data_IF_626006946076
#
_entry.id   IF_626006946076
#
_cell.length_a   1.000
_cell.length_b   1.000
_cell.length_c   1.000
_cell.angle_alpha   90.00
_cell.angle_beta   90.00
_cell.angle_gamma   90.00
#
_symmetry.space_group_name_H-M   'P 1'
#
loop_
_entity.id
_entity.type
_entity.pdbx_description
1 polymer ?
#
# COMPACT_ATOMS: atom_id res chain seq x y z
N UNK A 1 20.10 8.79 19.89
CA UNK A 1 20.65 9.67 18.67
C UNK A 1 19.07 9.86 18.16
N UNK A 2 18.42 11.32 18.14
CA UNK A 2 17.31 11.76 17.78
C UNK A 2 17.34 11.61 15.94
N UNK A 3 17.35 11.04 15.20
CA UNK A 3 17.06 11.34 13.92
C UNK A 3 16.04 12.45 13.75
N UNK A 4 16.47 13.80 13.55
CA UNK A 4 16.22 14.86 12.91
C UNK A 4 16.01 14.51 11.57
N UNK A 5 14.92 13.93 10.91
CA UNK A 5 14.36 13.93 9.79
C UNK A 5 14.52 15.14 9.14
N UNK A 6 15.15 15.73 8.44
CA UNK A 6 15.12 17.09 7.68
C UNK A 6 13.88 16.54 6.50
N UNK A 7 12.55 17.52 6.82
CA UNK A 7 11.63 17.42 5.90
C UNK A 7 11.78 17.33 4.18
N UNK A 8 12.00 15.69 4.21
CA UNK A 8 11.70 15.58 2.39
C UNK A 8 10.94 15.54 1.64
N UNK A 9 10.27 17.23 0.89
CA UNK A 9 9.20 17.64 0.61
C UNK A 9 9.78 17.01 -0.99
N UNK A 10 8.30 15.98 -0.65
CA UNK A 10 7.93 15.08 -2.11
C UNK A 10 6.77 15.70 -2.93
N UNK A 11 7.03 16.45 -4.17
CA UNK A 11 6.71 17.00 -5.18
C UNK A 11 5.35 15.96 -5.19
N UNK A 12 4.34 16.29 -5.37
CA UNK A 12 3.46 14.81 -5.23
C UNK A 12 2.14 15.84 -6.51
N UNK A 13 1.51 14.29 -7.14
CA UNK A 13 0.45 14.60 -7.64
C UNK A 13 -0.74 13.72 -7.36
N UNK A 14 -1.36 14.01 -7.02
CA UNK A 14 -2.71 13.30 -6.67
C UNK A 14 -4.17 13.07 -7.95
N UNK A 15 -4.30 12.11 -8.56
CA UNK A 15 -5.07 11.76 -9.50
C UNK A 15 -6.14 10.94 -8.88
N UNK A 16 -7.43 11.42 -8.99
CA UNK A 16 -8.87 10.44 -8.73
C UNK A 16 -9.29 10.01 -10.20
N UNK A 17 -9.92 8.79 -9.64
CA UNK A 17 -10.63 8.18 -10.92
C UNK A 17 -11.96 7.55 -10.06
N UNK A 18 -13.04 8.13 -10.92
CA UNK A 18 -14.41 7.92 -10.52
C UNK A 18 -14.60 6.77 -10.36
N UNK A 19 -14.18 5.56 -11.59
CA UNK A 19 -14.44 4.46 -11.92
C UNK A 19 -13.92 3.21 -10.56
N UNK A 20 -13.03 4.14 -9.73
CA UNK A 20 -12.36 3.10 -8.78
C UNK A 20 -12.49 4.02 -6.81
N UNK A 21 -14.06 4.61 -7.15
CA UNK A 21 -14.60 5.18 -6.02
C UNK A 21 -15.55 3.85 -5.68
N UNK A 22 -15.24 4.30 -4.23
CA UNK A 22 -16.33 3.16 -3.11
C UNK A 22 -17.46 3.86 -2.56
N UNK A 23 -18.56 2.82 -2.77
CA UNK A 23 -19.96 3.13 -2.08
C UNK A 23 -19.86 3.46 -1.04
N UNK A 24 -19.11 2.86 -0.07
CA UNK A 24 -19.22 2.49 1.68
C UNK A 24 -18.04 2.72 2.68
N UNK A 25 -18.11 3.64 3.57
CA UNK A 25 -17.06 3.75 4.76
C UNK A 25 -16.71 2.33 4.75
N UNK A 26 -14.84 2.08 5.34
CA UNK A 26 -14.31 0.86 5.44
C UNK A 26 -13.90 1.26 6.97
N UNK A 27 -13.86 0.79 7.73
CA UNK A 27 -13.54 0.74 9.21
C UNK A 27 -12.31 -0.55 9.41
N UNK A 28 -10.77 -0.06 9.10
CA UNK A 28 -9.98 -1.12 9.14
C UNK A 28 -8.99 -1.34 10.11
N UNK A 29 -8.88 -0.29 11.41
CA UNK A 29 -8.23 -0.11 12.48
C UNK A 29 -9.39 0.76 13.01
N UNK A 30 -8.40 0.91 14.71
CA UNK A 30 -9.07 1.54 15.14
C UNK A 30 -9.46 3.28 14.80
N UNK A 31 -8.50 4.16 13.94
CA UNK A 31 -7.88 5.58 13.44
C UNK A 31 -7.97 5.30 12.34
N UNK A 32 -7.87 4.51 11.47
CA UNK A 32 -7.72 4.01 10.08
C UNK A 32 -9.16 3.75 9.53
N UNK A 33 -10.27 4.82 8.74
CA UNK A 33 -11.42 4.64 8.29
C UNK A 33 -10.98 5.02 6.82
N UNK A 34 -11.51 4.73 5.93
CA UNK A 34 -11.21 5.11 4.40
C UNK A 34 -12.84 5.38 4.84
N UNK A 35 -12.67 6.76 3.76
CA UNK A 35 -13.99 7.53 3.53
C UNK A 35 -13.97 7.53 1.86
N UNK A 36 -15.61 8.36 2.29
CA UNK A 36 -16.56 8.00 0.51
C UNK A 36 -15.17 9.33 -0.36
N UNK A 37 -14.90 9.44 -1.89
CA UNK A 37 -14.07 9.39 -2.53
C UNK A 37 -12.46 9.85 -2.59
N UNK A 38 -11.67 9.36 -1.20
CA UNK A 38 -10.41 9.20 -0.83
C UNK A 38 -9.62 8.93 -1.30
N UNK A 39 -9.98 7.18 -2.67
CA UNK A 39 -9.07 7.15 -3.12
C UNK A 39 -8.84 7.80 -4.48
N UNK A 40 -7.38 7.82 -4.57
CA UNK A 40 -6.29 8.63 -5.41
C UNK A 40 -5.05 7.96 -6.01
N UNK A 41 -4.93 7.50 -7.04
CA UNK A 41 -3.50 7.30 -7.38
C UNK A 41 -2.19 8.93 -7.08
N UNK A 42 -1.24 8.49 -6.18
CA UNK A 42 -0.52 9.57 -5.76
C UNK A 42 0.94 8.86 -6.08
N UNK A 43 1.39 10.28 -7.49
CA UNK A 43 2.65 10.01 -7.81
C UNK A 43 3.46 11.52 -7.55
N UNK A 44 5.25 10.73 -8.25
CA UNK A 44 6.07 12.01 -8.12
C UNK A 44 5.73 13.02 -9.06
N UNK A 45 5.99 14.22 -8.69
CA UNK A 45 5.54 14.92 -10.04
C UNK A 45 6.41 15.31 -10.99
N UNK A 46 7.80 15.30 -10.33
CA UNK A 46 9.28 14.97 -11.33
C UNK A 46 9.03 14.10 -12.12
N UNK A 47 9.03 12.72 -11.63
CA UNK A 47 8.77 11.53 -12.24
C UNK A 47 7.72 10.50 -12.83
N UNK A 48 6.88 11.26 -12.26
CA UNK A 48 5.37 10.29 -12.09
C UNK A 48 5.57 8.75 -11.43
N UNK A 49 6.50 8.42 -11.32
CA UNK A 49 7.16 7.54 -10.72
C UNK A 49 5.64 7.30 -9.17
N UNK A 50 5.20 6.06 -8.31
CA UNK A 50 4.15 5.49 -7.79
C UNK A 50 4.63 5.99 -6.30
N UNK A 51 3.70 7.26 -5.55
CA UNK A 51 4.11 7.15 -3.83
C UNK A 51 2.32 6.09 -3.40
N UNK A 52 3.35 5.86 -2.17
CA UNK A 52 2.01 4.83 -1.62
C UNK A 52 1.72 6.03 0.00
N UNK A 53 0.33 5.61 0.14
CA UNK A 53 -0.28 6.29 1.50
C UNK A 53 0.49 5.23 2.33
N UNK A 54 0.92 5.61 3.53
CA UNK A 54 1.10 4.67 4.76
C UNK A 54 0.26 5.32 6.10
N UNK A 55 -0.45 6.20 5.58
CA UNK A 55 -1.58 6.31 6.82
C UNK A 55 -2.75 6.04 6.17
N UNK A 56 -3.20 5.06 6.08
CA UNK A 56 -4.73 4.84 6.00
C UNK A 56 -6.05 5.39 6.33
N UNK A 57 -7.20 6.29 5.34
CA UNK A 57 -7.84 7.12 5.75
C UNK A 57 -7.32 8.34 6.08
N UNK A 58 -5.92 8.90 6.25
CA UNK A 58 -5.31 10.14 6.42
C UNK A 58 -5.94 11.22 4.74
N UNK A 59 -6.22 12.04 5.17
CA UNK A 59 -6.73 13.36 3.71
C UNK A 59 -5.34 13.57 3.51
N UNK A 60 -5.87 13.41 1.69
CA UNK A 60 -4.80 13.67 0.80
C UNK A 60 -4.55 14.93 0.68
N UNK A 61 -5.53 16.06 0.62
CA UNK A 61 -6.10 16.94 0.40
C UNK A 61 -5.26 18.79 1.72
N UNK A 62 -4.81 17.87 2.57
CA UNK A 62 -3.93 18.90 3.18
C UNK A 62 -2.39 19.03 2.17
N UNK A 63 -2.50 20.25 2.52
CA UNK A 63 -1.32 21.05 1.59
C UNK A 63 -0.08 20.21 1.27
N UNK A 64 -0.11 20.32 0.03
CA UNK A 64 0.29 19.22 -0.85
C UNK A 64 1.39 19.16 -1.07
N UNK A 65 2.39 20.60 -0.62
CA UNK A 65 3.99 21.10 -0.92
C UNK A 65 4.50 20.72 0.40
N UNK A 66 4.23 19.92 1.31
CA UNK A 66 4.95 19.77 2.26
C UNK A 66 4.04 18.60 3.23
N UNK A 67 4.42 17.29 2.45
CA UNK A 67 4.06 15.83 3.27
C UNK A 67 5.04 15.82 4.94
N UNK A 68 5.10 16.69 5.83
CA UNK A 68 5.28 16.73 6.74
C UNK A 68 5.00 15.54 7.36
N UNK A 69 5.77 14.55 7.50
CA UNK A 69 5.51 13.11 8.00
C UNK A 69 5.49 13.63 9.55
N UNK A 70 3.99 13.07 10.36
CA UNK A 70 4.24 13.39 11.30
C UNK A 70 4.90 12.38 11.96
N UNK A 71 5.63 12.84 13.28
CA UNK A 71 6.50 12.11 13.87
C UNK A 71 6.01 10.97 15.00
N UNK A 72 5.05 10.37 14.96
CA UNK A 72 3.91 9.62 14.69
C UNK A 72 3.80 8.27 13.68
N UNK A 73 3.95 8.81 12.44
CA UNK A 73 4.05 7.81 11.82
C UNK A 73 5.23 7.30 11.66
N UNK A 74 6.34 7.69 11.67
CA UNK A 74 7.68 7.00 12.07
C UNK A 74 7.58 6.31 12.71
N UNK A 75 7.65 6.54 14.05
CA UNK A 75 7.40 5.97 15.36
C UNK A 75 6.49 4.41 15.23
N UNK A 76 5.68 4.62 14.67
CA UNK A 76 4.54 3.62 14.37
C UNK A 76 5.01 2.30 13.49
N UNK A 77 6.12 2.75 12.89
CA UNK A 77 6.61 1.63 11.73
C UNK A 77 7.56 1.05 12.43
N UNK A 78 7.02 -0.22 13.33
CA UNK A 78 8.32 -1.30 14.24
C UNK A 78 8.71 -1.85 13.17
N UNK A 79 9.25 -2.63 13.99
CA UNK A 79 10.49 -3.69 13.18
C UNK A 79 9.55 -4.63 12.21
N UNK A 80 8.77 -5.06 12.90
CA UNK A 80 7.68 -5.98 11.71
C UNK A 80 7.36 -5.88 10.68
N UNK A 81 6.34 -4.08 11.04
CA UNK A 81 5.86 -3.68 9.76
C UNK A 81 6.56 -3.06 8.50
N UNK A 82 7.71 -2.44 8.79
CA UNK A 82 9.04 -2.12 8.26
C UNK A 82 9.30 -3.50 7.56
N UNK A 83 9.64 -4.81 7.75
CA UNK A 83 9.80 -6.22 6.78
C UNK A 83 8.80 -6.41 5.95
N UNK A 84 7.56 -6.27 6.99
CA UNK A 84 6.57 -7.03 6.15
C UNK A 84 5.97 -5.67 4.53
N UNK A 85 6.49 -4.42 5.09
CA UNK A 85 6.04 -3.34 4.08
C UNK A 85 7.64 -3.41 2.94
N UNK A 86 8.51 -3.87 3.11
CA UNK A 86 9.59 -4.02 2.66
C UNK A 86 9.56 -5.40 1.48
N UNK A 87 8.50 -6.12 2.21
CA UNK A 87 8.37 -7.32 1.23
C UNK A 87 7.19 -6.94 -0.03
N UNK A 88 6.24 -6.03 0.30
CA UNK A 88 5.58 -5.56 -0.42
C UNK A 88 6.32 -4.84 -1.44
N UNK A 89 6.90 -3.58 -1.21
CA UNK A 89 7.59 -3.14 -2.01
C UNK A 89 8.36 -3.94 -2.97
N UNK A 90 9.21 -4.66 -2.35
CA UNK A 90 10.08 -6.07 -3.29
C UNK A 90 9.16 -6.69 -4.43
N UNK A 91 7.93 -7.20 -4.38
CA UNK A 91 7.21 -7.94 -5.16
C UNK A 91 5.63 -7.30 -5.86
N UNK A 92 5.71 -5.81 -5.69
CA UNK A 92 4.81 -5.19 -6.03
C UNK A 92 5.01 -4.37 -7.03
N UNK A 93 3.91 -3.40 -7.47
CA UNK A 93 4.07 -2.19 -8.36
C UNK A 93 4.82 -1.42 -7.36
N UNK A 94 6.26 -0.52 -7.66
CA UNK A 94 6.58 0.33 -7.34
C UNK A 94 7.53 1.22 -8.52
N UNK A 95 7.58 1.04 -9.80
CA UNK A 95 8.10 1.90 -10.72
C UNK A 95 7.59 1.64 -11.90
N UNK A 96 7.01 2.99 -12.91
CA UNK A 96 6.50 2.91 -14.13
C UNK A 96 5.38 3.93 -13.53
N UNK A 97 4.88 4.66 -14.42
CA UNK A 97 3.72 5.68 -14.25
C UNK A 97 1.90 5.08 -14.24
N UNK A 98 2.06 4.98 -13.13
CA UNK A 98 0.89 4.50 -12.70
C UNK A 98 -0.54 4.92 -13.88
N UNK A 99 -0.38 6.39 -13.89
CA UNK A 99 -1.85 7.22 -15.03
C UNK A 99 -1.37 6.53 -16.55
N UNK A 100 -0.49 5.89 -16.77
CA UNK A 100 -0.19 5.53 -17.99
C UNK A 100 -1.28 4.46 -18.65
N UNK A 101 -1.57 3.91 -18.05
CA UNK A 101 -2.64 2.53 -18.63
C UNK A 101 -3.41 1.92 -17.11
N UNK A 102 -4.66 1.52 -17.75
CA UNK A 102 -5.75 1.04 -16.71
C UNK A 102 -5.39 -0.43 -16.10
N UNK A 103 -4.24 -0.94 -16.68
CA UNK A 103 -3.09 -1.72 -16.23
C UNK A 103 -2.71 -1.69 -15.32
N UNK A 104 -1.84 -0.25 -15.69
CA UNK A 104 -0.68 0.27 -14.43
C UNK A 104 -1.71 0.44 -13.30
N UNK A 105 -2.88 1.61 -13.22
CA UNK A 105 -3.57 1.88 -12.53
C UNK A 105 -3.89 0.71 -11.46
N UNK A 106 -4.43 -0.50 -12.20
CA UNK A 106 -4.62 -1.56 -11.56
C UNK A 106 -4.02 -2.11 -10.58
N UNK A 107 -2.61 -2.51 -11.17
CA UNK A 107 -1.49 -2.71 -10.26
C UNK A 107 -0.79 -1.84 -9.37
N UNK A 108 -1.01 -0.40 -9.29
CA UNK A 108 -1.00 0.38 -8.25
C UNK A 108 -1.88 0.17 -6.92
N UNK A 109 -2.86 0.08 -7.78
CA UNK A 109 -4.40 -0.08 -6.36
C UNK A 109 -4.06 -1.36 -5.72
N UNK A 110 -3.54 -2.34 -6.50
CA UNK A 110 -3.31 -3.66 -6.09
C UNK A 110 -2.26 -3.67 -4.33
N UNK A 111 -1.27 -3.14 -5.40
CA UNK A 111 -0.34 -2.21 -3.82
C UNK A 111 -0.76 -1.86 -2.76
N UNK A 112 -1.21 -0.79 -2.96
CA UNK A 112 -1.84 0.21 -1.85
C UNK A 112 -2.87 -0.74 -1.05
N UNK A 113 -3.36 -1.72 -1.58
CA UNK A 113 -4.79 -2.05 -0.68
C UNK A 113 -3.55 -2.85 0.12
N UNK A 114 -2.71 -3.81 0.08
CA UNK A 114 -1.43 -4.77 0.43
C UNK A 114 -0.69 -3.31 1.81
N UNK A 115 -0.36 -2.05 1.28
CA UNK A 115 -0.07 -1.59 2.03
C UNK A 115 -0.43 -1.13 2.87
N UNK A 116 -2.05 -0.94 2.79
CA UNK A 116 -3.06 -0.70 4.01
C UNK A 116 -3.40 -1.54 4.84
N UNK A 117 -3.30 -3.27 4.09
CA UNK A 117 -3.04 -3.94 4.69
C UNK A 117 -2.32 -4.92 6.22
N UNK A 118 -0.88 -4.48 6.11
CA UNK A 118 0.33 -4.15 6.78
C UNK A 118 0.25 -2.76 7.73
N UNK A 119 -0.28 -1.74 7.56
CA UNK A 119 -0.56 -0.42 8.39
C UNK A 119 -1.31 -0.98 9.49
N UNK A 120 -2.85 -1.71 9.01
CA UNK A 120 -3.99 -1.80 9.79
C UNK A 120 -3.60 -2.93 10.68
N UNK A 121 -2.00 -3.58 10.66
CA UNK A 121 -2.07 -4.96 11.06
C UNK A 121 -3.16 -6.36 10.93
N UNK A 122 -3.61 -6.34 9.62
CA UNK A 122 -3.97 -7.54 8.62
C UNK A 122 -3.05 -8.86 8.31
N UNK A 123 -2.02 -8.34 8.73
CA UNK A 123 -0.95 -9.64 8.20
C UNK A 123 -0.22 -9.91 9.30
N UNK A 124 0.35 -11.09 9.36
CA UNK A 124 1.21 -12.08 9.98
C UNK A 124 2.54 -11.83 9.75
N UNK A 125 3.63 -12.27 10.18
CA UNK A 125 4.88 -12.37 9.72
C UNK A 125 5.15 -13.11 8.40
N UNK A 126 4.13 -14.15 8.28
CA UNK A 126 4.44 -15.03 6.95
C UNK A 126 3.15 -14.76 6.05
N UNK A 127 3.11 -13.50 6.24
CA UNK A 127 1.92 -12.79 4.85
C UNK A 127 0.50 -12.97 5.26
N UNK A 128 0.73 -14.28 6.08
CA UNK A 128 -1.33 -14.61 6.02
C UNK A 128 -2.08 -13.74 6.50
N UNK A 129 -3.34 -13.59 6.06
CA UNK A 129 -4.56 -12.29 6.54
C UNK A 129 -4.59 -13.23 7.88
N UNK A 130 -4.92 -12.23 9.14
CA UNK A 130 -5.45 -12.11 10.37
C UNK A 130 -6.36 -11.16 10.44
N UNK A 131 -7.38 -11.46 11.30
CA UNK A 131 -8.21 -10.66 11.72
C UNK A 131 -7.52 -9.99 13.17
N UNK A 132 -7.99 -8.34 12.62
CA UNK A 132 -7.63 -7.51 13.44
C UNK A 132 -9.06 -7.00 14.38
N UNK A 133 -9.94 -7.43 14.28
CA UNK A 133 -11.31 -6.69 15.13
C UNK A 133 -12.01 -6.09 13.95
N UNK A 134 -11.41 -5.84 12.90
CA UNK A 134 -12.04 -4.92 11.83
C UNK A 134 -11.83 -5.48 10.25
N UNK A 135 -13.15 -4.56 9.85
CA UNK A 135 -12.99 -4.99 8.16
C UNK A 135 -12.19 -5.12 7.28
N UNK A 136 -11.86 -6.63 6.73
CA UNK A 136 -10.50 -6.38 5.83
C UNK A 136 -10.07 -5.73 4.89
N UNK A 137 -8.99 -5.07 4.82
CA UNK A 137 -9.00 -3.95 3.14
C UNK A 137 -9.50 -5.22 1.93
N UNK A 138 -9.36 -6.24 1.82
CA UNK A 138 -9.32 -6.71 0.74
C UNK A 138 -11.12 -6.91 0.11
N UNK A 139 -12.07 -6.75 1.25
CA UNK A 139 -13.17 -6.32 1.16
C UNK A 139 -13.88 -5.21 0.14
N UNK A 140 -12.82 -4.28 -0.14
CA UNK A 140 -12.76 -3.37 -1.14
C UNK A 140 -13.17 -4.36 -2.73
N UNK A 141 -12.75 -5.53 -2.68
CA UNK A 141 -13.00 -6.22 -4.08
C UNK A 141 -14.41 -6.51 -4.01
N UNK A 142 -15.38 -6.97 -2.69
CA UNK A 142 -16.72 -6.88 -3.22
C UNK A 142 -17.38 -6.24 -3.81
N UNK A 143 -18.06 -6.94 -4.31
CA UNK A 143 -19.69 -5.74 -5.88
C UNK A 143 -20.03 -5.17 -4.74
N UNK A 144 -20.36 -3.97 -5.52
CA UNK A 144 -20.64 -2.66 -4.90
C UNK A 144 -19.77 -1.93 -4.19
N UNK A 145 -18.81 -2.56 -3.35
CA UNK A 145 -17.49 -1.35 -2.90
C UNK A 145 -16.66 -0.69 -3.84
N UNK A 146 -16.01 -1.00 -4.62
CA UNK A 146 -15.29 -0.53 -6.02
C UNK A 146 -15.92 -1.00 -7.39
N UNK A 147 -15.92 -0.38 -8.56
CA UNK A 147 -16.18 -0.11 -9.55
C UNK A 147 -15.15 -0.82 -10.46
N UNK A 148 -15.13 -2.05 -11.07
CA UNK A 148 -14.18 -2.83 -11.51
C UNK A 148 -13.03 -3.74 -10.82
N UNK A 149 -13.08 -3.89 -9.71
CA UNK A 149 -12.68 -5.11 -9.27
C UNK A 149 -11.87 -6.36 -10.27
N UNK A 150 -12.19 -6.57 -10.57
CA UNK A 150 -11.20 -7.99 -11.41
C UNK A 150 -9.76 -8.15 -11.37
N UNK A 151 -9.75 -6.86 -12.01
CA UNK A 151 -8.64 -6.42 -12.50
C UNK A 151 -7.19 -6.38 -12.20
N UNK A 152 -7.84 -5.41 -10.71
CA UNK A 152 -7.23 -5.42 -9.59
C UNK A 152 -6.88 -6.23 -8.44
N UNK A 153 -7.96 -7.69 -8.09
CA UNK A 153 -7.77 -8.44 -7.53
C UNK A 153 -6.78 -9.25 -8.05
N UNK A 154 -6.74 -9.48 -9.71
CA UNK A 154 -5.71 -10.57 -10.29
C UNK A 154 -4.62 -9.96 -10.20
N UNK A 155 -3.78 -8.61 -9.63
CA UNK A 155 -2.85 -8.61 -9.06
C UNK A 155 -2.09 -8.62 -8.04
N UNK A 156 -3.36 -8.07 -7.18
CA UNK A 156 -3.41 -8.36 -5.66
C UNK A 156 -3.20 -10.10 -5.21
N UNK A 157 -3.79 -10.66 -5.59
CA UNK A 157 -3.58 -12.30 -5.97
C UNK A 157 -2.29 -12.27 -6.12
N UNK A 158 -1.52 -11.99 -7.20
CA UNK A 158 -0.49 -12.66 -7.65
C UNK A 158 0.52 -11.56 -6.84
N UNK A 159 0.31 -10.57 -6.42
CA UNK A 159 1.53 -10.02 -5.31
C UNK A 159 1.40 -10.57 -4.28
N UNK A 160 0.17 -11.10 -3.62
CA UNK A 160 0.07 -11.62 -2.32
C UNK A 160 0.82 -13.21 -2.44
N UNK A 161 0.67 -13.69 -3.50
CA UNK A 161 1.29 -15.26 -3.71
C UNK A 161 2.71 -15.11 -3.58
N UNK A 162 3.52 -13.84 -4.57
CA UNK A 162 4.51 -13.59 -4.53
C UNK A 162 5.58 -13.11 -2.89
N UNK A 163 5.17 -12.75 -2.28
CA UNK A 163 5.00 -11.96 -1.15
C UNK A 163 5.35 -13.30 0.26
N UNK A 164 4.29 -14.09 -0.02
CA UNK A 164 4.21 -15.20 0.87
C UNK A 164 5.13 -16.39 0.31
N UNK A 165 5.82 -15.96 -0.96
CA UNK A 165 6.88 -17.32 -1.29
C UNK A 165 8.39 -16.46 -1.09
N UNK A 166 8.43 -15.24 -0.66
CA UNK A 166 9.69 -14.62 -0.17
C UNK A 166 10.73 -15.38 0.91
N UNK A 167 9.84 -16.58 1.77
CA UNK A 167 10.57 -17.20 2.31
C UNK A 167 11.16 -19.02 2.02
N UNK A 168 10.65 -18.85 0.79
CA UNK A 168 10.88 -20.60 0.03
C UNK A 168 12.14 -20.24 -0.51
N UNK A 169 12.46 -18.90 -0.94
CA UNK A 169 13.52 -19.06 -1.95
C UNK A 169 14.71 -18.67 -2.04
N UNK A 170 14.88 -18.67 -0.58
CA UNK A 170 16.14 -18.54 0.26
C UNK A 170 17.40 -19.50 0.13
N UNK A 171 17.54 -20.53 -0.77
CA UNK A 171 18.09 -21.61 -1.02
C UNK A 171 19.59 -21.00 -1.43
N UNK A 172 20.30 -20.13 -0.52
CA UNK A 172 21.77 -20.12 -0.89
C UNK A 172 22.23 -21.57 -1.04
N UNK A 173 22.30 -22.42 -2.09
CA UNK A 173 23.08 -23.36 -2.11
C UNK A 173 24.63 -23.28 -1.91
N UNK A 174 24.82 -23.73 -0.44
CA UNK A 174 26.47 -23.38 -0.07
C UNK A 174 27.24 -24.15 -0.45
N UNK A 175 27.30 -24.45 -2.48
CA UNK A 175 28.45 -25.35 -2.70
C UNK A 175 29.97 -25.23 -2.28
N UNK A 176 29.99 -26.73 -0.95
CA UNK A 176 30.87 -26.68 -0.47
C UNK A 176 32.12 -27.62 -1.61
N UNK A 177 32.78 -27.07 -2.72
CA UNK A 177 33.71 -27.48 -3.45
C UNK A 177 34.62 -28.19 -2.38
N UNK A 178 35.12 -29.14 -2.78
CA UNK A 178 35.26 -30.52 -1.84
C UNK A 178 37.00 -30.72 -2.80
#
# INVERSE_FOLDING_TARGET
MAVSAAGVTVKRTVTYYEEYRRQSELKIGPDAVLHFADWAVITDSDTNEPLYCIEPGADLNSAVDKLSYSEGTWAALTGSKLELLGRVFLYSYTKGNPNASAASRQQYIATQMLVWEVMAGQRDSDFNKINNGYTPVSDLFKSGNMSNPSGIQTYYNQYEKAIKDHSKEVTCAFLYES
#
